data_IF_724292834679
#
_entry.id   IF_724292834679
#
_cell.length_a   1.000
_cell.length_b   1.000
_cell.length_c   1.000
_cell.angle_alpha   90.00
_cell.angle_beta   90.00
_cell.angle_gamma   90.00
#
_symmetry.space_group_name_H-M   'P 1'
#
loop_
_entity.id
_entity.type
_entity.pdbx_description
1 polymer ?
#
# COMPACT_ATOMS: atom_id res chain seq x y z
N UNK A 1 -13.05 -1.64 8.74
CA UNK A 1 -13.35 -2.58 10.49
C UNK A 1 -13.74 -2.20 11.13
N UNK A 2 -14.03 -2.85 12.49
CA UNK A 2 -14.56 -2.68 13.10
C UNK A 2 -14.37 -3.68 14.49
N UNK A 3 -14.67 -3.30 15.66
CA UNK A 3 -14.49 -3.80 16.71
C UNK A 3 -15.51 -4.98 17.41
N UNK A 4 -14.60 -6.06 17.58
CA UNK A 4 -15.72 -7.11 18.27
C UNK A 4 -16.61 -7.21 19.23
N UNK A 5 -16.66 -6.51 20.21
CA UNK A 5 -16.70 -6.32 21.58
C UNK A 5 -17.01 -4.92 21.84
N UNK A 6 -18.25 -4.25 20.82
CA UNK A 6 -18.35 -2.82 21.37
C UNK A 6 -18.40 -2.27 22.95
N UNK A 7 -19.50 -3.55 23.07
CA UNK A 7 -20.13 -3.53 24.78
C UNK A 7 -18.58 -3.58 25.63
N UNK A 8 -17.39 -4.30 25.54
CA UNK A 8 -16.24 -4.37 26.15
C UNK A 8 -15.02 -3.05 25.81
N UNK A 9 -15.63 -2.72 24.56
CA UNK A 9 -14.69 -1.44 24.02
C UNK A 9 -15.46 -0.71 23.51
N UNK A 10 -15.77 0.48 23.95
CA UNK A 10 -16.68 1.49 23.39
C UNK A 10 -16.26 2.01 21.97
N UNK A 11 -14.91 2.00 21.93
CA UNK A 11 -14.44 2.62 21.19
C UNK A 11 -12.74 2.17 20.57
N UNK A 12 -12.24 2.25 19.36
CA UNK A 12 -11.22 1.71 19.45
C UNK A 12 -10.11 2.21 20.15
N UNK A 13 -9.66 3.56 20.75
CA UNK A 13 -8.97 4.27 21.22
C UNK A 13 -8.93 2.90 22.95
N UNK A 14 -9.84 3.04 23.21
CA UNK A 14 -9.93 2.25 24.24
C UNK A 14 -9.37 0.75 24.49
N UNK A 15 -9.55 0.23 23.40
CA UNK A 15 -9.54 -1.17 22.97
C UNK A 15 -8.27 -2.17 23.85
N UNK A 16 -7.18 -1.87 22.84
CA UNK A 16 -5.98 -2.90 23.51
C UNK A 16 -4.94 -1.72 22.99
N UNK A 17 -3.44 -2.57 23.72
CA UNK A 17 -2.09 -1.63 23.60
C UNK A 17 -2.42 -0.21 22.52
N UNK A 18 -1.89 -1.04 21.34
CA UNK A 18 -2.27 -0.18 19.56
C UNK A 18 -3.17 0.24 20.06
N UNK A 19 -3.89 0.41 20.26
CA UNK A 19 -5.02 1.31 20.30
C UNK A 19 -4.92 2.23 21.51
N UNK A 20 -4.74 2.25 22.31
CA UNK A 20 -4.09 3.49 23.62
C UNK A 20 -3.07 3.96 23.47
N UNK A 21 -1.68 3.69 23.35
CA UNK A 21 -0.78 4.26 22.70
C UNK A 21 -0.46 4.69 21.25
N UNK A 22 -0.92 6.21 21.09
CA UNK A 22 -1.78 6.57 19.63
C UNK A 22 -0.43 6.57 18.52
N UNK A 23 0.26 5.93 19.06
CA UNK A 23 1.58 6.10 17.61
C UNK A 23 1.36 4.70 16.49
N UNK A 24 0.81 3.72 16.86
CA UNK A 24 0.73 2.18 16.44
C UNK A 24 -0.97 2.87 15.41
N UNK A 25 -2.21 2.90 16.29
CA UNK A 25 -3.26 2.98 15.62
C UNK A 25 -4.13 2.00 15.80
N UNK A 26 -5.56 1.82 15.45
CA UNK A 26 -6.22 1.63 15.20
C UNK A 26 -6.37 -0.41 14.34
N UNK A 27 -5.65 0.36 13.51
CA UNK A 27 -5.20 -0.87 12.14
C UNK A 27 -4.45 -1.96 13.03
N UNK A 28 -4.03 -1.89 14.29
CA UNK A 28 -3.31 -3.01 15.10
C UNK A 28 -4.23 -3.31 16.24
N UNK A 29 -5.31 -2.67 16.23
CA UNK A 29 -6.21 -3.61 17.04
C UNK A 29 -5.86 -4.49 17.36
N UNK A 30 -5.99 -5.64 18.42
CA UNK A 30 -6.43 -6.52 18.53
C UNK A 30 -7.56 -7.86 18.58
N UNK A 31 -8.69 -6.73 18.45
CA UNK A 31 -10.05 -7.10 19.13
C UNK A 31 -10.85 -6.10 17.30
N UNK A 32 -10.12 -5.79 16.40
CA UNK A 32 -10.43 -5.73 15.22
C UNK A 32 -11.11 -6.68 14.32
N UNK A 33 -12.53 -6.56 13.57
CA UNK A 33 -12.66 -7.54 12.17
C UNK A 33 -12.44 -6.51 11.02
N UNK A 34 -11.65 -7.32 9.97
CA UNK A 34 -11.26 -6.61 8.81
C UNK A 34 -12.46 -7.58 8.25
N UNK A 35 -12.96 -7.07 7.10
CA UNK A 35 -14.11 -7.20 6.12
C UNK A 35 -13.52 -8.66 5.36
N UNK A 36 -13.59 -9.60 5.01
CA UNK A 36 -13.05 -10.79 4.04
C UNK A 36 -11.66 -10.93 4.76
N UNK A 37 -11.22 -10.74 5.66
CA UNK A 37 -10.26 -11.72 6.41
C UNK A 37 -10.49 -11.66 7.96
N UNK A 38 -11.20 -12.91 8.17
CA UNK A 38 -11.83 -13.25 9.75
C UNK A 38 -12.75 -12.42 9.75
N UNK A 39 -13.45 -12.13 8.85
CA UNK A 39 -14.91 -11.66 8.68
C UNK A 39 -15.33 -11.52 7.81
N UNK A 40 -17.13 -11.55 7.15
CA UNK A 40 -17.88 -11.92 6.20
C UNK A 40 -17.29 -10.66 5.30
N UNK A 41 -17.11 -10.59 4.07
CA UNK A 41 -16.80 -9.28 3.41
C UNK A 41 -17.98 -8.83 2.61
N UNK A 42 -17.44 -7.94 1.56
CA UNK A 42 -18.03 -6.75 1.13
C UNK A 42 -18.80 -7.56 0.03
N UNK A 43 -18.78 -8.64 -0.62
CA UNK A 43 -19.54 -9.71 -1.58
C UNK A 43 -20.84 -9.88 -1.40
N UNK A 44 -21.83 -8.97 -0.99
CA UNK A 44 -23.29 -9.22 -0.83
C UNK A 44 -23.72 -7.89 -1.34
N UNK A 45 -25.29 -7.92 -1.47
CA UNK A 45 -26.61 -7.06 -1.61
C UNK A 45 -26.37 -6.07 -0.69
N UNK A 46 -26.31 -6.19 0.63
CA UNK A 46 -26.76 -5.56 1.40
C UNK A 46 -25.83 -6.03 2.86
N UNK A 47 -24.95 -5.34 3.28
CA UNK A 47 -23.79 -5.22 4.54
C UNK A 47 -24.66 -4.42 5.65
N UNK A 48 -24.55 -4.34 6.04
CA UNK A 48 -24.33 -4.01 8.07
C UNK A 48 -22.88 -3.35 8.22
N UNK A 49 -23.04 -1.97 8.43
CA UNK A 49 -21.60 -1.85 8.74
C UNK A 49 -21.66 -0.62 9.97
N UNK A 50 -21.21 -0.34 11.21
CA UNK A 50 -21.17 0.34 12.04
C UNK A 50 -20.80 2.00 11.51
N UNK A 51 -21.33 2.60 11.73
CA UNK A 51 -21.65 4.51 11.64
C UNK A 51 -20.26 4.75 11.29
N UNK A 52 -19.64 4.58 12.25
CA UNK A 52 -17.90 5.63 12.09
C UNK A 52 -17.31 5.13 10.84
N UNK A 53 -17.68 3.56 10.25
CA UNK A 53 -16.55 3.33 9.44
C UNK A 53 -17.03 3.52 8.06
N UNK A 54 -18.53 4.52 8.14
CA UNK A 54 -19.15 4.83 6.76
C UNK A 54 -17.96 5.87 6.59
N UNK A 55 -17.47 6.19 5.40
CA UNK A 55 -16.93 7.33 4.85
C UNK A 55 -17.70 7.84 3.52
N UNK A 56 -17.72 8.83 3.16
CA UNK A 56 -18.63 9.18 2.32
C UNK A 56 -17.63 9.54 1.30
N UNK A 57 -17.70 9.15 0.02
CA UNK A 57 -16.92 9.19 -0.73
C UNK A 57 -17.09 10.63 -1.39
N UNK A 58 -16.58 11.51 -2.34
CA UNK A 58 -16.60 12.99 -2.49
C UNK A 58 -17.21 13.01 -4.02
N UNK A 59 -18.15 13.66 -4.39
CA UNK A 59 -19.00 13.38 -5.88
C UNK A 59 -18.05 13.66 -6.96
N UNK A 60 -17.05 14.38 -6.60
CA UNK A 60 -15.74 14.84 -7.81
C UNK A 60 -14.80 13.12 -7.80
N UNK A 61 -14.90 12.27 -6.80
CA UNK A 61 -13.98 11.20 -7.10
C UNK A 61 -14.57 9.76 -7.72
N UNK A 62 -14.55 9.36 -9.50
CA UNK A 62 -14.93 8.46 -9.67
C UNK A 62 -15.01 7.28 -9.06
N UNK A 63 -15.97 6.60 -8.92
CA UNK A 63 -15.79 4.95 -8.10
C UNK A 63 -14.93 4.30 -8.51
N UNK A 64 -14.12 4.34 -9.95
CA UNK A 64 -13.60 3.81 -10.22
C UNK A 64 -12.00 3.82 -9.62
N UNK A 65 -11.80 5.12 -8.84
CA UNK A 65 -10.68 5.80 -7.99
C UNK A 65 -11.14 5.35 -6.28
N UNK A 66 -12.10 6.07 -6.22
CA UNK A 66 -12.57 5.59 -4.98
C UNK A 66 -12.51 3.83 -4.08
N UNK A 67 -12.71 2.88 -5.20
CA UNK A 67 -12.29 1.56 -4.88
C UNK A 67 -10.91 1.63 -4.61
N UNK A 68 -9.86 2.26 -5.27
CA UNK A 68 -8.55 2.26 -4.85
C UNK A 68 -8.03 2.90 -3.42
N UNK A 69 -9.12 3.67 -2.69
CA UNK A 69 -8.96 4.50 -1.31
C UNK A 69 -8.06 2.87 -0.18
N UNK A 70 -9.03 1.91 0.05
CA UNK A 70 -8.24 0.97 1.03
C UNK A 70 -6.91 1.04 0.68
N UNK A 71 -6.14 0.72 -0.23
CA UNK A 71 -4.41 0.83 -0.68
C UNK A 71 -4.34 1.70 -0.65
N UNK A 72 -4.52 3.24 -0.96
CA UNK A 72 -4.06 4.08 -1.01
C UNK A 72 -3.76 4.54 0.36
N UNK A 73 -4.98 4.61 1.31
CA UNK A 73 -4.69 4.96 2.73
C UNK A 73 -3.61 3.74 3.27
N UNK A 74 -3.23 2.45 3.18
CA UNK A 74 -2.22 1.58 3.44
C UNK A 74 -0.73 2.38 3.29
N UNK A 75 -0.89 2.88 1.72
CA UNK A 75 0.20 3.46 1.59
C UNK A 75 0.69 4.93 2.41
N UNK A 76 -0.51 5.70 2.46
CA UNK A 76 -0.39 6.97 3.06
C UNK A 76 -0.23 6.26 4.98
N UNK A 77 -0.25 5.19 5.36
CA UNK A 77 -0.18 4.91 6.28
C UNK A 77 1.67 4.81 6.43
N UNK A 78 2.14 4.43 5.66
CA UNK A 78 3.53 4.31 5.29
C UNK A 78 4.36 5.52 5.18
N UNK A 79 3.41 6.45 4.15
CA UNK A 79 4.04 8.33 4.08
C UNK A 79 3.65 8.49 5.39
N UNK A 80 3.15 8.88 5.66
CA UNK A 80 2.71 9.74 7.16
C UNK A 80 4.21 9.63 8.53
N UNK A 81 4.50 8.54 7.85
CA UNK A 81 5.96 8.05 8.90
C UNK A 81 7.15 8.49 8.53
N UNK A 82 7.01 8.82 6.88
CA UNK A 82 8.35 9.59 6.46
C UNK A 82 9.52 10.33 7.28
N UNK A 83 10.41 9.88 7.94
CA UNK A 83 11.47 11.08 8.36
C UNK A 83 12.22 11.77 7.66
N UNK A 84 11.67 12.92 6.65
CA UNK A 84 12.79 13.61 6.02
C UNK A 84 13.46 14.48 6.63
N UNK A 85 14.86 14.48 6.27
CA UNK A 85 15.73 15.12 6.70
C UNK A 85 16.22 16.17 6.25
N UNK A 86 15.53 16.33 4.76
CA UNK A 86 15.58 17.61 3.89
C UNK A 86 14.74 17.14 2.59
N UNK A 87 14.49 18.62 1.75
CA UNK A 87 13.31 18.36 0.48
C UNK A 87 14.18 17.40 -0.30
N UNK A 88 15.65 17.46 -0.67
CA UNK A 88 15.91 16.67 -1.37
C UNK A 88 16.47 15.55 -1.62
N UNK A 89 16.20 14.44 -0.21
CA UNK A 89 16.80 13.48 0.30
C UNK A 89 15.67 12.28 -1.00
N UNK A 90 16.70 11.36 -0.90
CA UNK A 90 15.83 10.06 -2.31
C UNK A 90 15.43 9.28 -1.27
N UNK A 91 14.11 9.07 -2.13
CA UNK A 91 13.51 7.35 -1.88
C UNK A 91 13.43 6.77 -2.81
N UNK A 92 13.55 5.60 -2.10
CA UNK A 92 13.84 4.55 -3.12
C UNK A 92 12.18 3.81 -2.70
N UNK A 93 11.21 3.05 -3.70
CA UNK A 93 10.31 1.88 -3.34
C UNK A 93 10.59 1.32 -4.25
N UNK A 94 10.55 -0.21 -3.67
CA UNK A 94 10.83 -1.37 -4.30
C UNK A 94 9.71 -2.40 -4.66
N UNK A 95 9.63 -2.33 -5.89
CA UNK A 95 8.35 -3.50 -6.35
C UNK A 95 7.59 -2.42 -7.43
N UNK A 96 7.84 -2.53 -8.31
CA UNK A 96 6.84 -2.21 -9.81
C UNK A 96 5.62 -2.87 -10.03
N UNK A 97 4.84 -3.82 -8.85
CA UNK A 97 3.68 -3.90 -8.86
C UNK A 97 2.57 -3.09 -8.63
N UNK A 98 2.03 -3.44 -7.77
CA UNK A 98 0.23 -2.41 -7.48
C UNK A 98 0.14 -1.49 -6.82
N UNK A 99 1.07 -2.28 -5.63
CA UNK A 99 1.11 -1.77 -4.23
C UNK A 99 2.43 -0.41 -4.60
N UNK A 100 3.45 -0.60 -5.38
CA UNK A 100 4.58 -0.09 -5.21
C UNK A 100 4.01 1.16 -6.50
N UNK A 101 3.19 0.63 -6.94
CA UNK A 101 3.06 1.80 -7.88
C UNK A 101 1.87 2.96 -7.06
N UNK A 102 0.63 2.65 -6.15
CA UNK A 102 0.31 3.22 -5.23
C UNK A 102 0.94 3.84 -4.16
N UNK A 103 2.00 3.46 -3.63
CA UNK A 103 3.10 4.09 -2.78
C UNK A 103 3.60 5.04 -3.45
N UNK A 104 4.31 5.30 -4.49
CA UNK A 104 5.07 5.71 -5.12
C UNK A 104 4.06 7.38 -5.48
N UNK A 105 2.82 7.09 -6.06
CA UNK A 105 1.64 8.22 -6.50
C UNK A 105 1.07 8.90 -4.94
N UNK A 106 1.08 7.93 -3.69
CA UNK A 106 0.85 8.57 -2.77
C UNK A 106 2.01 9.75 -2.45
N UNK A 107 3.12 8.67 -2.29
CA UNK A 107 4.41 9.75 -1.89
C UNK A 107 4.40 11.11 -2.76
N UNK A 108 4.18 10.74 -4.03
CA UNK A 108 4.28 11.93 -4.64
C UNK A 108 3.49 13.36 -4.29
N UNK A 109 2.29 12.63 -3.93
CA UNK A 109 1.26 14.30 -3.81
C UNK A 109 1.31 14.09 -2.43
N UNK A 110 1.20 12.79 -1.19
CA UNK A 110 0.59 13.56 0.23
C UNK A 110 2.56 14.08 0.83
N UNK A 111 3.31 13.85 0.37
CA UNK A 111 4.84 14.62 0.60
C UNK A 111 5.11 15.31 -0.23
N UNK A 112 4.29 15.08 -1.30
CA UNK A 112 5.35 16.49 -2.52
C UNK A 112 6.95 16.10 -2.95
N UNK A 113 6.97 15.26 -3.02
CA UNK A 113 8.58 13.96 -3.46
C UNK A 113 8.12 14.29 -4.84
N UNK A 114 8.96 15.16 -5.47
CA UNK A 114 9.55 15.14 -6.74
C UNK A 114 10.14 14.41 -7.50
N UNK A 115 9.69 14.22 -8.68
CA UNK A 115 9.98 12.93 -9.41
C UNK A 115 12.27 12.40 -9.57
N UNK A 116 12.46 13.81 -9.01
CA UNK A 116 14.10 14.03 -9.36
C UNK A 116 14.31 12.93 -7.90
N UNK A 117 13.22 13.01 -7.04
CA UNK A 117 13.98 12.54 -5.70
C UNK A 117 13.21 11.08 -5.28
N UNK A 118 12.20 10.93 -6.02
CA UNK A 118 11.69 9.39 -6.13
C UNK A 118 12.08 8.33 -6.95
N UNK A 119 12.08 7.34 -6.65
CA UNK A 119 13.14 6.04 -7.56
C UNK A 119 12.30 4.91 -7.26
N UNK A 120 12.02 4.45 -8.54
CA UNK A 120 11.38 2.85 -8.24
C UNK A 120 11.80 1.45 -8.59
N UNK A 121 12.73 1.49 -7.48
CA UNK A 121 13.54 -0.31 -7.72
C UNK A 121 12.22 -1.42 -8.68
N UNK A 122 12.19 -2.07 -9.58
CA UNK A 122 11.96 -3.19 -10.33
C UNK A 122 12.37 -4.21 -11.00
N UNK A 123 12.22 -5.05 -11.85
CA UNK A 123 12.54 -6.08 -12.58
C UNK A 123 12.21 -5.86 -14.11
N UNK A 124 11.04 -5.42 -14.11
CA UNK A 124 10.00 -5.50 -15.55
C UNK A 124 9.93 -4.02 -15.83
N UNK A 125 10.37 -3.96 -17.45
CA UNK A 125 10.63 -2.60 -18.06
C UNK A 125 9.09 -2.09 -18.32
N UNK A 126 8.11 -3.25 -18.58
CA UNK A 126 7.18 -3.04 -19.11
C UNK A 126 6.01 -2.14 -17.99
N UNK A 127 6.35 -2.81 -16.55
CA UNK A 127 5.74 -2.29 -15.65
C UNK A 127 6.10 -1.29 -14.83
N UNK A 128 8.06 -0.94 -15.14
CA UNK A 128 9.00 0.10 -14.86
C UNK A 128 8.42 1.49 -15.75
N UNK A 129 8.34 1.19 -17.06
CA UNK A 129 7.80 2.14 -18.19
C UNK A 129 6.63 3.35 -17.24
N UNK A 130 5.13 2.81 -16.77
CA UNK A 130 4.41 3.40 -16.26
C UNK A 130 4.47 4.24 -15.16
N UNK A 131 5.81 4.58 -14.41
CA UNK A 131 6.38 5.19 -13.25
C UNK A 131 6.72 6.31 -13.70
N UNK A 132 7.40 6.42 -15.00
CA UNK A 132 8.95 6.94 -15.43
C UNK A 132 8.25 8.56 -15.65
N UNK A 133 6.74 8.81 -15.78
CA UNK A 133 6.98 10.32 -15.99
C UNK A 133 6.22 11.12 -14.27
N UNK A 134 6.49 10.24 -13.57
CA UNK A 134 6.53 11.37 -11.98
C UNK A 134 8.13 10.41 -10.89
N UNK A 135 8.45 9.62 -11.50
CA UNK A 135 9.67 8.50 -10.78
C UNK A 135 10.70 8.20 -11.76
N UNK A 136 12.15 7.79 -11.09
CA UNK A 136 13.26 7.45 -11.88
C UNK A 136 12.98 5.94 -11.46
N UNK A 137 13.45 5.30 -12.62
CA UNK A 137 12.93 4.08 -12.40
C UNK A 137 14.69 2.90 -12.66
N UNK A 138 14.35 1.85 -11.87
CA UNK A 138 15.85 1.19 -12.27
C UNK A 138 15.00 -0.11 -12.06
N UNK A 139 15.59 -0.97 -13.43
CA UNK A 139 15.57 -2.18 -13.49
C UNK A 139 16.81 -3.22 -13.11
N UNK A 140 17.18 -3.70 -11.85
CA UNK A 140 17.78 -4.72 -11.19
C UNK A 140 18.44 -5.65 -11.60
N UNK A 141 17.59 -6.43 -12.58
CA UNK A 141 17.87 -7.74 -13.50
C UNK A 141 18.97 -7.07 -14.82
N UNK A 142 18.79 -5.82 -15.21
CA UNK A 142 19.78 -5.36 -16.06
C UNK A 142 21.18 -4.23 -16.01
N UNK A 143 20.88 -3.35 -14.69
CA UNK A 143 22.08 -2.93 -14.28
C UNK A 143 21.84 -2.72 -12.70
N UNK A 144 22.84 -2.73 -12.00
CA UNK A 144 22.80 -2.98 -10.34
C UNK A 144 22.67 -1.29 -10.09
N UNK A 145 22.25 -1.22 -9.07
CA UNK A 145 22.33 0.22 -8.32
C UNK A 145 23.81 0.79 -8.42
N UNK A 146 23.89 2.17 -9.21
CA UNK A 146 25.01 2.77 -8.50
C UNK A 146 25.53 2.67 -7.31
N UNK A 147 26.86 2.89 -6.79
CA UNK A 147 26.93 2.44 -5.10
C UNK A 147 27.31 4.12 -3.98
N UNK A 148 27.12 5.07 -5.41
CA UNK A 148 26.80 6.38 -5.00
C UNK A 148 25.55 7.14 -4.81
N UNK A 149 24.15 5.75 -4.99
CA UNK A 149 22.85 6.25 -4.69
C UNK A 149 22.59 5.45 -4.00
N UNK A 150 22.27 6.00 -2.52
CA UNK A 150 21.86 5.64 -1.58
C UNK A 150 21.10 6.19 -0.73
N UNK A 151 19.88 5.55 -0.08
CA UNK A 151 18.66 6.49 0.32
C UNK A 151 18.42 6.40 2.25
N UNK A 152 17.62 7.65 2.32
CA UNK A 152 17.36 7.39 3.91
C UNK A 152 16.29 7.28 4.18
N UNK A 153 15.00 6.87 3.18
CA UNK A 153 13.74 6.44 3.28
C UNK A 153 13.64 5.50 2.47
N UNK A 154 13.10 4.30 2.67
CA UNK A 154 13.46 2.93 1.44
C UNK A 154 11.73 2.26 1.36
N UNK A 155 10.90 1.87 0.75
CA UNK A 155 9.99 0.84 0.94
C UNK A 155 9.89 0.18 0.20
N UNK A 156 9.68 -1.31 1.20
CA UNK A 156 9.47 -2.73 0.72
C UNK A 156 8.06 -3.27 0.04
N UNK A 157 7.65 -3.36 -1.16
CA UNK A 157 6.70 -3.64 -1.83
C UNK A 157 6.80 -4.30 -2.72
N UNK A 158 7.69 -5.59 -2.44
CA UNK A 158 7.69 -6.32 -3.77
C UNK A 158 7.09 -7.32 -2.65
N UNK A 159 7.00 -8.25 -1.87
CA UNK A 159 6.40 -9.36 -0.97
C UNK A 159 6.84 -10.44 -1.87
N UNK A 160 5.91 -11.70 -0.81
CA UNK A 160 6.23 -12.77 -1.46
C UNK A 160 7.25 -13.37 -1.19
N UNK A 161 7.61 -14.30 -2.14
CA UNK A 161 9.28 -15.47 -2.42
C UNK A 161 10.57 -14.67 -2.26
N UNK A 162 10.11 -13.30 -3.23
CA UNK A 162 11.04 -12.28 -3.79
C UNK A 162 11.54 -11.27 -2.30
N UNK A 163 10.49 -11.54 -1.18
CA UNK A 163 10.86 -10.12 -0.24
C UNK A 163 11.95 -10.64 0.27
N UNK A 164 12.99 -11.67 0.33
CA UNK A 164 14.57 -11.99 0.99
C UNK A 164 15.68 -11.30 -0.01
N UNK A 165 14.93 -11.23 -1.53
CA UNK A 165 16.23 -10.44 -2.50
C UNK A 165 15.75 -8.63 -2.16
N UNK A 166 14.36 -8.48 -2.29
CA UNK A 166 13.95 -7.18 -2.13
C UNK A 166 14.40 -6.45 -0.82
N UNK A 167 14.40 -6.89 0.59
CA UNK A 167 15.11 -6.64 1.84
C UNK A 167 16.42 -6.20 1.85
N UNK A 168 16.74 -7.65 1.08
CA UNK A 168 18.47 -7.66 1.41
C UNK A 168 19.20 -6.28 0.27
N UNK A 169 18.48 -6.38 -0.94
CA UNK A 169 18.84 -5.43 -1.61
C UNK A 169 18.97 -3.70 -1.33
N UNK A 170 17.46 -3.78 -0.39
CA UNK A 170 17.43 -2.16 0.68
C UNK A 170 17.94 -1.95 1.34
N UNK A 171 18.49 -3.41 2.35
CA UNK A 171 19.64 -2.73 2.90
C UNK A 171 21.35 -2.48 2.74
N UNK A 172 21.41 -2.70 2.02
CA UNK A 172 22.29 -3.03 0.37
C UNK A 172 22.36 -1.09 0.10
N UNK A 173 21.61 -0.53 0.14
CA UNK A 173 21.77 0.62 -0.63
C UNK A 173 21.12 1.60 0.25
N UNK A 174 20.44 1.28 2.18
CA UNK A 174 20.27 2.44 2.87
C UNK A 174 21.06 2.99 2.97
N UNK A 175 21.34 4.43 3.05
CA UNK A 175 22.41 4.88 4.25
C UNK A 175 22.61 4.88 5.66
N UNK A 176 23.07 5.14 6.56
CA UNK A 176 23.70 5.10 7.63
C UNK A 176 22.19 5.58 8.53
N UNK A 177 21.21 4.73 9.61
CA UNK A 177 20.13 5.67 10.20
C UNK A 177 18.84 5.45 9.47
N UNK A 178 19.14 4.95 8.29
CA UNK A 178 17.87 4.87 6.92
C UNK A 178 16.30 4.20 7.60
N UNK A 179 15.05 4.05 7.58
CA UNK A 179 14.41 4.07 7.59
C UNK A 179 13.70 2.82 6.69
N UNK A 180 13.03 1.96 6.66
CA UNK A 180 12.52 0.56 5.73
C UNK A 180 11.37 0.62 6.56
N UNK A 181 10.40 0.66 5.57
CA UNK A 181 9.24 0.83 5.89
C UNK A 181 8.95 -0.70 4.68
N UNK A 182 8.18 -1.65 5.68
CA UNK A 182 7.63 -2.73 5.06
C UNK A 182 6.16 -3.10 4.80
N UNK A 183 6.01 -3.21 3.82
CA UNK A 183 4.57 -3.23 2.92
C UNK A 183 4.53 -4.24 2.39
N UNK A 184 5.11 -5.23 1.75
CA UNK A 184 5.65 -6.14 1.16
C UNK A 184 4.86 -7.37 2.11
N UNK A 185 4.36 -8.20 2.22
CA UNK A 185 3.49 -9.95 2.76
C UNK A 185 4.34 -10.69 2.10
N UNK A 186 4.71 -11.90 2.99
CA UNK A 186 5.44 -12.78 2.82
C UNK A 186 4.73 -13.94 3.77
N UNK A 187 4.09 -14.81 2.88
CA UNK A 187 3.45 -15.96 3.75
C UNK A 187 4.86 -17.33 4.84
N UNK A 188 6.12 -16.70 3.96
CA UNK A 188 7.12 -17.72 4.45
C UNK A 188 8.42 -16.67 5.44
N UNK A 189 8.70 -16.87 6.21
CA UNK A 189 9.95 -16.66 7.07
C UNK A 189 10.94 -16.10 6.15
N UNK A 190 11.76 -14.71 6.18
CA UNK A 190 12.48 -14.35 5.19
C UNK A 190 13.68 -13.83 6.05
N UNK A 191 15.17 -14.47 5.35
CA UNK A 191 16.19 -14.09 6.47
C UNK A 191 16.55 -12.89 5.65
N UNK A 192 17.31 -11.80 6.72
CA UNK A 192 17.77 -10.31 6.39
C UNK A 192 18.80 -10.17 7.33
N UNK A 193 19.80 -9.77 6.52
CA UNK A 193 21.17 -9.79 6.85
C UNK A 193 21.23 -8.89 7.90
N UNK A 194 21.26 -9.20 9.50
CA UNK A 194 20.93 -8.50 10.67
C UNK A 194 22.39 -7.87 10.77
N UNK A 195 23.07 -8.14 10.27
CA UNK A 195 24.80 -7.34 10.27
C UNK A 195 24.82 -6.29 9.78
N UNK A 196 24.69 -5.47 8.79
CA UNK A 196 24.32 -4.41 8.17
C UNK A 196 23.21 -4.15 8.86
N UNK A 197 21.95 -4.57 9.31
CA UNK A 197 21.08 -3.93 10.34
C UNK A 197 21.53 -2.64 11.35
N UNK A 198 22.78 -3.78 12.03
CA UNK A 198 23.57 -3.30 13.35
C UNK A 198 24.63 -2.47 12.87
N UNK A 199 25.20 -2.81 11.68
CA UNK A 199 26.03 -1.57 11.44
C UNK A 199 25.77 0.01 11.26
N UNK A 200 24.75 -0.41 10.33
CA UNK A 200 24.34 0.51 9.71
C UNK A 200 23.34 1.62 10.47
N UNK A 201 23.33 0.74 11.50
CA UNK A 201 21.65 1.74 12.92
C UNK A 201 20.18 1.75 12.12
N UNK A 202 20.16 0.44 10.93
CA UNK A 202 18.43 0.84 10.31
C UNK A 202 17.35 0.75 11.37
N UNK A 203 16.35 1.19 10.66
CA UNK A 203 14.91 1.08 11.63
C UNK A 203 13.81 0.25 10.23
N UNK A 204 13.96 -0.39 10.65
CA UNK A 204 12.73 -1.24 9.80
C UNK A 204 11.06 -1.07 10.69
N UNK A 205 10.28 -0.76 9.65
CA UNK A 205 8.73 -0.19 10.24
C UNK A 205 8.02 -1.39 9.47
N UNK A 206 7.02 -1.89 10.45
CA UNK A 206 5.73 -2.55 9.99
C UNK A 206 4.71 -1.93 9.56
N UNK A 207 4.21 -1.58 8.05
CA UNK A 207 3.28 -1.24 8.05
C UNK A 207 2.39 -2.13 7.14
N UNK A 208 0.70 -1.93 7.85
CA UNK A 208 -0.25 -3.00 7.63
C UNK A 208 -1.20 -2.39 8.08
N UNK A 209 -2.45 -2.54 7.00
CA UNK A 209 -3.38 -2.06 7.07
C UNK A 209 -3.83 -0.09 6.65
N UNK A 210 -4.32 0.21 7.68
CA UNK A 210 -5.18 1.57 7.41
C UNK A 210 -6.04 1.61 8.32
N UNK A 211 -5.81 2.88 9.36
CA UNK A 211 -6.90 3.46 9.93
C UNK A 211 -8.08 4.33 9.40
N UNK A 212 -9.56 4.24 9.38
CA UNK A 212 -10.31 5.11 8.94
C UNK A 212 -10.55 7.03 8.84
N UNK A 213 -9.31 6.93 10.09
CA UNK A 213 -9.10 8.51 9.88
C UNK A 213 -7.90 9.18 8.52
N UNK A 214 -7.52 8.15 7.98
CA UNK A 214 -6.61 8.09 6.79
C UNK A 214 -7.92 8.01 5.36
N UNK A 215 -8.93 7.60 5.34
CA UNK A 215 -9.88 7.86 4.20
C UNK A 215 -10.10 8.83 3.62
N UNK A 216 -10.78 9.55 4.71
CA UNK A 216 -10.81 11.25 4.47
C UNK A 216 -10.27 11.87 3.63
N UNK A 217 -8.31 11.72 4.36
CA UNK A 217 -7.41 12.42 4.18
C UNK A 217 -7.31 11.92 2.43
N UNK A 218 -7.15 10.38 2.05
CA UNK A 218 -6.77 9.94 1.20
C UNK A 218 -7.75 10.44 0.00
N UNK A 219 -8.86 10.58 0.25
CA UNK A 219 -10.43 11.09 -0.45
C UNK A 219 -10.03 12.33 -0.62
N UNK A 220 -9.67 13.45 -0.12
CA UNK A 220 -9.22 14.82 -0.43
C UNK A 220 -8.09 14.82 -1.70
N UNK A 221 -7.27 13.80 -1.32
CA UNK A 221 -5.97 14.16 -2.76
C UNK A 221 -6.66 13.15 -3.98
N UNK A 222 -7.28 12.39 -3.78
CA UNK A 222 -8.06 11.25 -4.68
C UNK A 222 -9.08 12.43 -5.58
N UNK A 223 -9.25 13.77 -4.66
CA UNK A 223 -9.93 15.01 -6.03
C UNK A 223 -9.01 15.73 -6.95
N UNK A 224 -7.89 15.31 -6.51
CA UNK A 224 -6.64 16.08 -7.96
C UNK A 224 -6.86 15.64 -9.06
N UNK A 225 -6.83 16.30 -10.50
CA UNK A 225 -7.23 15.11 -11.50
C UNK A 225 -5.87 14.50 -11.48
N UNK A 226 -4.31 14.96 -11.23
CA UNK A 226 -3.41 14.62 -11.78
C UNK A 226 -3.51 12.84 -11.02
N UNK A 227 -3.98 13.24 -9.75
CA UNK A 227 -3.85 11.62 -9.10
C UNK A 227 -4.37 10.77 -9.64
N UNK A 228 -6.01 11.10 -9.99
CA UNK A 228 -6.75 10.42 -10.74
C UNK A 228 -6.39 9.71 -11.70
N UNK A 229 -5.73 10.41 -12.62
CA UNK A 229 -5.19 10.34 -13.91
C UNK A 229 -4.18 9.16 -14.00
N UNK A 230 -3.47 9.14 -12.42
CA UNK A 230 -2.31 8.32 -12.05
C UNK A 230 -2.65 6.60 -11.55
N UNK A 231 -3.89 6.83 -10.29
CA UNK A 231 -4.32 6.11 -10.28
C UNK A 231 -5.10 4.55 -11.04
N UNK A 232 -6.13 5.31 -12.16
CA UNK A 232 -6.73 4.87 -13.41
C UNK A 232 -5.64 4.15 -13.70
N UNK A 233 -4.36 4.32 -14.08
CA UNK A 233 -3.09 3.27 -15.00
C UNK A 233 -3.35 1.98 -13.79
N UNK A 234 -3.68 2.10 -12.78
CA UNK A 234 -3.34 0.67 -12.56
C UNK A 234 -4.60 -0.14 -12.18
N UNK A 235 -5.70 0.24 -12.80
CA UNK A 235 -6.97 -0.17 -13.18
C UNK A 235 -6.98 -0.73 -14.28
N UNK A 236 -7.07 -2.65 -14.39
CA UNK A 236 -7.24 -2.91 -15.62
C UNK A 236 -8.57 -2.50 -16.17
N UNK A 237 -8.43 -2.55 -17.53
CA UNK A 237 -9.56 -2.17 -18.80
C UNK A 237 -10.15 -3.49 -18.84
N UNK A 238 -10.32 -3.63 -17.58
CA UNK A 238 -11.41 -4.74 -17.65
C UNK A 238 -12.22 -5.25 -16.13
N UNK A 239 -13.76 -5.11 -16.21
CA UNK A 239 -14.15 -5.47 -14.92
C UNK A 239 -15.17 -6.68 -15.11
N UNK A 240 -15.88 -7.45 -14.05
CA UNK A 240 -16.61 -8.08 -13.80
C UNK A 240 -17.97 -7.62 -13.55
N UNK A 241 -19.10 -8.29 -13.74
CA UNK A 241 -20.43 -7.97 -13.30
C UNK A 241 -20.51 -8.90 -12.59
N UNK A 242 -21.00 -9.15 -11.37
CA UNK A 242 -21.28 -9.99 -10.05
C UNK A 242 -22.73 -10.38 -10.04
N UNK A 243 -23.11 -11.56 -10.49
CA UNK A 243 -24.85 -11.86 -10.02
C UNK A 243 -25.01 -12.90 -9.80
N UNK A 244 -23.53 -13.82 -9.43
CA UNK A 244 -23.57 -14.53 -9.06
C UNK A 244 -22.44 -15.38 -8.15
N UNK A 245 -22.38 -16.71 -7.29
CA UNK A 245 -21.26 -17.14 -6.96
C UNK A 245 -20.25 -17.40 -7.74
N UNK A 246 -20.80 -17.98 -8.50
CA UNK A 246 -19.91 -18.79 -10.08
C UNK A 246 -19.09 -17.34 -10.73
N UNK A 247 -19.92 -16.33 -11.05
CA UNK A 247 -19.25 -15.20 -11.69
C UNK A 247 -18.19 -14.85 -10.64
N UNK A 248 -18.30 -14.59 -9.56
CA UNK A 248 -17.50 -14.08 -8.41
C UNK A 248 -16.16 -15.49 -8.45
N UNK A 249 -16.26 -16.55 -8.29
CA UNK A 249 -15.31 -17.31 -8.54
C UNK A 249 -14.50 -17.49 -10.38
N UNK A 250 -15.21 -17.11 -11.14
CA UNK A 250 -14.66 -16.71 -12.26
C UNK A 250 -13.77 -15.37 -12.58
N UNK A 251 -14.23 -14.51 -12.01
CA UNK A 251 -13.62 -13.40 -11.19
C UNK A 251 -11.54 -13.77 -10.70
N UNK A 252 -11.91 -14.11 -10.05
CA UNK A 252 -10.92 -14.86 -9.30
C UNK A 252 -10.01 -15.58 -9.87
N UNK A 253 -10.68 -16.76 -10.75
CA UNK A 253 -9.96 -17.29 -11.35
C UNK A 253 -8.80 -16.76 -12.21
N UNK A 254 -9.79 -15.97 -13.10
CA UNK A 254 -9.39 -14.90 -14.01
C UNK A 254 -7.90 -14.27 -13.43
N UNK A 255 -8.26 -13.70 -12.11
CA UNK A 255 -6.97 -12.61 -11.38
C UNK A 255 -5.59 -13.44 -11.07
N UNK A 256 -6.09 -14.84 -10.72
CA UNK A 256 -5.37 -15.61 -10.73
C UNK A 256 -4.19 -16.15 -11.58
N UNK A 257 -4.86 -16.09 -12.69
CA UNK A 257 -4.49 -17.15 -13.93
C UNK A 257 -3.92 -15.86 -14.40
N UNK A 258 -4.16 -14.76 -15.04
CA UNK A 258 -3.60 -13.54 -15.21
C UNK A 258 -2.56 -13.07 -14.66
N UNK A 259 -1.65 -12.81 -14.10
CA UNK A 259 -0.68 -11.86 -13.22
C UNK A 259 -0.65 -10.77 -13.80
N UNK A 260 -1.42 -10.55 -14.63
CA UNK A 260 -1.61 -9.53 -15.32
C UNK A 260 -1.10 -7.65 -14.01
N UNK A 261 -0.34 -6.87 -14.72
CA UNK A 261 0.09 -6.03 -14.05
C UNK A 261 -1.78 -4.69 -14.09
N UNK A 262 -1.72 -4.27 -12.74
CA UNK A 262 -2.93 -3.75 -12.11
C UNK A 262 -3.77 -4.39 -11.11
N UNK A 263 -5.02 -3.72 -10.94
CA UNK A 263 -6.08 -4.35 -10.44
C UNK A 263 -7.21 -4.09 -11.21
N UNK A 264 -8.05 -5.61 -10.72
CA UNK A 264 -9.60 -5.36 -11.10
C UNK A 264 -10.53 -5.30 -10.07
N UNK A 265 -11.14 -4.39 -10.57
CA UNK A 265 -12.63 -4.50 -10.07
C UNK A 265 -13.70 -4.97 -10.19
N UNK A 266 -14.91 -5.53 -9.80
CA UNK A 266 -15.83 -5.88 -9.62
C UNK A 266 -17.20 -5.14 -9.44
N UNK A 267 -18.58 -5.05 -10.23
CA UNK A 267 -19.54 -4.76 -9.60
C UNK A 267 -20.23 -5.61 -9.26
N UNK A 268 -20.93 -5.50 -8.27
CA UNK A 268 -21.93 -6.18 -7.84
C UNK A 268 -22.97 -6.18 -8.02
N UNK A 269 -23.57 -6.85 -8.47
CA UNK A 269 -25.27 -6.48 -9.47
C UNK A 269 -26.07 -7.89 -8.79
N UNK A 270 -26.11 -8.21 -7.22
CA UNK A 270 -26.83 -9.36 -6.74
C UNK A 270 -28.13 -9.08 -6.40
N UNK A 271 -29.12 -9.58 -6.81
CA UNK A 271 -30.36 -8.74 -6.35
C UNK A 271 -30.56 -9.95 -5.45
#
# INVERSE_FOLDING_TARGET
GYIHSPEKFPSPEKCCRACRHGEIGENHCENIHFLSSGYDGLTQSIIQHPDPCLIQIPDDVPDEIAVLSELSTVAYTGAKKLKLLDKNEKIAVFGDGPVGYIVAVVLSFTKSIKRHNLYVVGTDDEKLKKFEDFAHTINIRKRAIPSNLRFGNLFECVGGIYSEEAINTIIEVAEPGAWIYLLGVSELFVPMNTRDILEKGLRLIGISRSSRFEYPIILEYMREPEMQRLLKRVIINRFFRIRSAKELTEAFDFAAAHRVWGKIYVRLEIS
#
